data_IF_503308851169
#
_entry.id   IF_503308851169
#
_cell.length_a   1.000
_cell.length_b   1.000
_cell.length_c   1.000
_cell.angle_alpha   90.00
_cell.angle_beta   90.00
_cell.angle_gamma   90.00
#
_symmetry.space_group_name_H-M   'P 1'
#
loop_
_entity.id
_entity.type
_entity.pdbx_description
1 polymer ?
#
# COMPACT_ATOMS: atom_id res chain seq x y z
N UNK A 1 31.03 -21.06 32.07
CA UNK A 1 30.86 -19.62 31.77
C UNK A 1 29.27 -19.62 31.11
N UNK A 2 28.32 -19.61 31.52
CA UNK A 2 26.89 -19.42 31.13
C UNK A 2 26.70 -17.72 30.64
N UNK A 3 26.98 -17.74 29.41
CA UNK A 3 26.66 -16.01 28.23
C UNK A 3 25.45 -15.43 28.56
N UNK A 4 25.17 -15.13 30.07
CA UNK A 4 24.46 -14.24 29.68
C UNK A 4 23.58 -13.31 28.70
N UNK A 5 23.55 -13.42 28.00
CA UNK A 5 23.05 -12.30 27.27
C UNK A 5 22.17 -11.13 27.95
N UNK A 6 23.21 -9.98 28.17
CA UNK A 6 22.67 -8.58 28.69
C UNK A 6 21.52 -8.13 27.57
N UNK A 7 20.26 -8.46 27.82
CA UNK A 7 19.38 -8.15 27.38
C UNK A 7 19.98 -6.24 27.35
N UNK A 8 19.70 -5.40 26.49
CA UNK A 8 20.20 -4.28 26.35
C UNK A 8 18.60 -3.50 25.93
N UNK A 9 18.19 -2.45 26.60
CA UNK A 9 17.28 -1.77 25.76
C UNK A 9 18.01 -0.90 25.14
N UNK A 10 16.76 -0.50 23.72
CA UNK A 10 16.99 0.43 22.99
C UNK A 10 16.79 1.62 23.32
N UNK A 11 17.53 2.41 24.44
CA UNK A 11 17.25 3.47 25.05
C UNK A 11 16.61 4.38 24.20
N UNK A 12 17.37 4.93 23.01
CA UNK A 12 17.75 6.29 22.19
C UNK A 12 16.34 6.04 21.07
N UNK A 13 16.27 4.66 20.89
CA UNK A 13 14.88 4.62 19.67
C UNK A 13 13.34 3.96 20.34
N UNK A 14 13.89 3.82 21.76
CA UNK A 14 12.40 3.65 22.82
C UNK A 14 12.16 5.53 22.97
N UNK A 15 13.08 6.53 23.04
CA UNK A 15 12.77 7.71 23.10
C UNK A 15 12.24 8.23 21.88
N UNK A 16 12.67 8.08 20.60
CA UNK A 16 12.45 8.50 19.50
C UNK A 16 11.18 7.98 19.07
N UNK A 17 10.45 6.89 19.42
CA UNK A 17 9.19 6.24 18.95
C UNK A 17 8.01 6.86 20.02
N UNK A 18 8.40 7.39 21.37
CA UNK A 18 7.18 7.82 22.16
C UNK A 18 7.02 9.25 22.16
N UNK A 19 8.77 10.01 21.45
CA UNK A 19 8.30 11.18 20.84
C UNK A 19 7.52 11.17 19.32
N UNK A 20 7.56 10.14 18.79
CA UNK A 20 7.20 10.01 17.61
C UNK A 20 5.28 10.20 17.62
N UNK A 21 5.17 9.00 18.90
CA UNK A 21 3.34 8.84 18.94
C UNK A 21 3.06 9.85 19.73
N UNK A 22 3.54 10.48 20.68
CA UNK A 22 2.53 11.69 21.39
C UNK A 22 2.71 13.05 20.19
N UNK A 23 3.41 13.14 19.25
CA UNK A 23 3.53 13.92 18.19
C UNK A 23 2.02 13.91 17.43
N UNK A 24 1.61 12.70 17.25
CA UNK A 24 0.62 12.51 16.31
C UNK A 24 -0.57 12.12 17.13
N UNK A 25 -2.27 12.20 16.56
CA UNK A 25 -2.97 11.77 16.77
C UNK A 25 -2.78 10.18 16.36
N UNK A 26 -3.74 9.51 17.26
CA UNK A 26 -3.81 8.05 16.41
C UNK A 26 -5.17 7.69 17.20
N UNK A 27 -5.01 5.70 17.30
CA UNK A 27 -6.19 5.17 17.91
C UNK A 27 -5.77 4.45 19.01
N UNK A 28 -6.24 4.67 19.67
CA UNK A 28 -5.72 2.86 20.83
C UNK A 28 -5.38 2.09 20.42
N UNK A 29 -4.83 1.54 19.57
CA UNK A 29 -3.52 0.46 18.69
C UNK A 29 -2.23 0.91 19.43
N UNK A 30 -1.91 1.87 19.32
CA UNK A 30 -0.40 2.28 19.49
C UNK A 30 -0.49 2.57 20.62
N UNK A 31 -0.32 1.29 21.90
CA UNK A 31 -0.28 1.43 23.20
C UNK A 31 1.36 1.62 23.55
N UNK A 32 1.86 2.14 23.59
CA UNK A 32 3.50 1.85 23.59
C UNK A 32 3.60 2.81 24.55
N UNK A 33 4.04 1.89 26.18
CA UNK A 33 4.65 2.85 27.05
C UNK A 33 6.27 2.60 27.46
N UNK A 34 6.28 3.41 28.14
CA UNK A 34 7.62 3.84 29.15
C UNK A 34 8.04 2.77 29.83
N UNK A 35 7.16 1.90 30.53
CA UNK A 35 7.32 1.23 31.70
C UNK A 35 8.07 -0.46 30.71
N UNK A 36 7.74 -0.47 29.84
CA UNK A 36 7.82 -2.35 28.57
C UNK A 36 9.02 -1.71 27.72
N UNK A 37 9.76 -2.93 27.03
CA UNK A 37 10.80 -2.51 26.40
C UNK A 37 10.31 -1.87 24.91
N UNK A 38 11.01 -1.34 23.77
CA UNK A 38 10.46 -0.87 22.58
C UNK A 38 9.99 -2.11 22.08
N UNK A 39 10.74 -3.43 22.18
CA UNK A 39 11.17 -4.21 21.38
C UNK A 39 9.67 -5.39 21.37
N UNK A 40 8.68 -5.30 22.52
CA UNK A 40 7.91 -5.65 23.07
C UNK A 40 6.41 -5.08 22.26
N UNK A 41 6.42 -3.61 21.80
CA UNK A 41 5.99 -3.00 21.19
C UNK A 41 5.00 -3.43 19.69
N UNK A 42 3.65 -2.54 19.67
CA UNK A 42 3.17 -3.35 18.40
C UNK A 42 3.98 -3.19 17.53
N UNK A 43 4.00 -3.45 16.11
CA UNK A 43 4.90 -2.91 14.99
C UNK A 43 6.17 -2.75 14.86
N UNK A 44 6.77 -2.80 16.48
CA UNK A 44 8.30 -2.55 16.11
C UNK A 44 8.93 -4.25 16.69
N UNK A 45 9.98 -4.48 15.93
CA UNK A 45 11.19 -5.86 15.42
C UNK A 45 12.92 -5.03 15.99
N UNK A 46 13.05 -5.87 16.87
CA UNK A 46 14.25 -5.30 17.40
C UNK A 46 15.41 -6.75 17.09
N UNK A 47 16.55 -6.12 16.94
CA UNK A 47 17.73 -7.33 16.70
C UNK A 47 17.67 -8.07 17.68
N UNK A 48 18.68 -9.07 17.27
CA UNK A 48 18.36 -10.18 18.08
C UNK A 48 19.31 -10.71 19.72
N UNK A 49 19.41 -9.14 20.16
CA UNK A 49 20.16 -8.94 21.23
C UNK A 49 19.46 -7.75 22.12
N UNK A 50 18.20 -7.33 21.51
CA UNK A 50 17.13 -6.12 21.77
C UNK A 50 17.57 -4.93 22.03
N UNK A 51 18.83 -4.89 21.34
CA UNK A 51 19.54 -3.29 21.37
C UNK A 51 19.53 -2.00 20.65
N UNK A 52 18.39 -2.17 19.36
CA UNK A 52 18.13 -1.18 18.53
C UNK A 52 17.07 -2.15 17.98
N UNK A 53 15.88 -1.07 17.17
CA UNK A 53 14.89 -0.91 16.54
C UNK A 53 15.45 -1.24 14.83
N UNK A 54 15.39 -2.47 14.40
CA UNK A 54 15.29 -2.25 12.91
C UNK A 54 14.06 -1.99 12.21
N UNK A 55 13.21 -2.75 12.19
CA UNK A 55 11.54 -2.67 11.65
C UNK A 55 10.93 -2.00 12.63
N UNK A 56 10.06 -0.93 12.04
CA UNK A 56 8.56 -0.27 12.70
C UNK A 56 7.86 -0.31 11.35
N UNK A 57 6.76 -0.95 11.84
CA UNK A 57 5.58 -1.16 11.21
C UNK A 57 4.11 -0.60 11.59
N UNK A 58 3.82 0.44 11.24
CA UNK A 58 2.24 1.11 11.48
C UNK A 58 1.05 0.77 10.77
N UNK A 59 0.80 -0.22 9.56
CA UNK A 59 0.21 -0.25 8.65
C UNK A 59 -1.40 0.23 9.23
N UNK A 60 -2.28 1.21 8.71
CA UNK A 60 -3.20 1.18 9.36
C UNK A 60 -3.91 1.51 10.85
N UNK A 61 -3.00 1.98 11.51
CA UNK A 61 -2.52 2.31 12.65
C UNK A 61 -4.13 3.53 13.11
N UNK A 62 -4.14 4.03 12.20
CA UNK A 62 -4.99 5.36 11.98
C UNK A 62 -3.91 6.71 12.59
N UNK A 63 -3.21 6.87 12.21
CA UNK A 63 -2.12 8.37 12.63
C UNK A 63 -2.59 9.02 11.79
N UNK A 64 -2.51 9.51 12.41
CA UNK A 64 -3.49 11.52 11.89
C UNK A 64 -2.54 12.39 12.43
N UNK A 65 -2.09 13.52 11.35
CA UNK A 65 -0.87 14.49 11.06
C UNK A 65 0.33 14.43 10.59
N UNK A 66 0.98 15.62 10.44
CA UNK A 66 2.51 15.45 10.55
C UNK A 66 3.50 14.71 11.02
N UNK A 67 4.51 14.01 10.45
CA UNK A 67 5.52 13.37 11.31
C UNK A 67 6.69 14.43 11.32
N UNK A 68 6.57 14.66 13.09
CA UNK A 68 7.90 15.27 13.70
C UNK A 68 8.94 15.33 13.35
N UNK A 69 10.00 16.06 12.81
CA UNK A 69 11.20 16.33 12.55
C UNK A 69 11.97 15.65 13.71
N UNK A 70 12.71 14.50 13.88
CA UNK A 70 14.27 14.54 15.10
C UNK A 70 13.43 13.19 15.49
N UNK A 71 11.96 12.97 14.95
CA UNK A 71 11.38 11.12 15.85
C UNK A 71 11.70 10.22 15.05
N UNK A 72 11.49 9.73 14.00
CA UNK A 72 11.44 8.19 13.05
C UNK A 72 13.22 8.94 12.79
N UNK A 73 13.24 9.59 12.48
CA UNK A 73 15.04 9.52 11.66
C UNK A 73 15.86 9.51 12.74
N UNK A 74 15.88 9.69 13.93
CA UNK A 74 17.06 9.11 14.32
C UNK A 74 17.09 7.58 14.58
N UNK A 75 15.98 6.76 14.37
CA UNK A 75 16.26 5.08 14.22
C UNK A 75 18.06 5.01 13.36
N UNK A 76 18.16 5.12 13.34
CA UNK A 76 19.81 5.35 13.03
C UNK A 76 19.94 3.67 12.15
N UNK A 77 19.52 2.74 12.37
CA UNK A 77 19.67 1.52 12.30
C UNK A 77 18.41 0.72 11.77
N UNK A 78 17.09 1.60 11.21
CA UNK A 78 15.92 0.90 10.70
C UNK A 78 16.48 0.51 9.50
N UNK A 79 15.77 -0.46 9.25
CA UNK A 79 15.83 -1.16 7.59
C UNK A 79 14.67 -1.45 6.94
N UNK A 80 13.36 -1.53 7.73
CA UNK A 80 12.14 -1.17 7.10
C UNK A 80 11.34 -0.55 7.93
N UNK A 81 10.62 0.75 6.93
CA UNK A 81 9.75 1.63 7.88
C UNK A 81 8.42 1.41 7.11
N UNK A 82 7.38 1.09 7.37
CA UNK A 82 6.44 0.91 6.67
C UNK A 82 4.95 1.73 7.53
N UNK A 83 4.33 2.83 7.17
CA UNK A 83 3.60 3.80 7.71
C UNK A 83 2.04 4.02 6.57
N UNK A 84 2.33 3.01 6.06
CA UNK A 84 0.97 3.31 4.80
C UNK A 84 -0.24 2.86 5.35
N UNK A 85 -1.52 3.17 4.94
CA UNK A 85 -2.82 3.55 4.79
C UNK A 85 -2.77 3.92 6.26
N UNK A 86 -2.40 5.03 6.48
CA UNK A 86 -2.70 6.09 7.77
C UNK A 86 -3.16 7.56 6.88
N UNK A 87 -3.60 8.45 7.63
CA UNK A 87 -4.28 9.93 7.45
C UNK A 87 -2.55 10.87 7.88
N UNK A 88 -1.44 10.38 7.26
CA UNK A 88 -0.47 11.37 7.66
C UNK A 88 -0.22 12.35 6.29
N UNK A 89 0.32 13.71 7.00
CA UNK A 89 0.21 14.51 6.16
C UNK A 89 1.09 15.54 6.11
N UNK A 90 1.56 16.42 5.19
CA UNK A 90 2.65 17.35 5.62
C UNK A 90 3.48 16.61 4.47
N UNK A 91 4.88 17.11 4.51
CA UNK A 91 6.28 16.65 3.73
C UNK A 91 6.69 15.74 4.93
N UNK A 92 7.68 14.93 4.06
CA UNK A 92 8.55 14.11 4.27
C UNK A 92 9.59 14.73 5.02
N UNK A 93 9.75 14.35 6.77
CA UNK A 93 10.86 15.30 7.24
C UNK A 93 12.70 15.06 6.69
N UNK A 94 13.59 15.86 6.62
CA UNK A 94 14.57 16.48 6.25
C UNK A 94 15.39 14.93 6.63
N UNK A 95 15.33 14.64 8.16
CA UNK A 95 16.34 14.00 9.09
C UNK A 95 15.90 12.61 8.27
N UNK A 96 14.78 12.07 7.45
CA UNK A 96 14.39 10.67 6.93
C UNK A 96 16.10 10.33 6.21
N UNK A 97 16.61 11.52 5.96
CA UNK A 97 18.00 11.17 5.32
C UNK A 97 19.08 10.49 6.10
N UNK A 98 19.33 10.27 7.64
CA UNK A 98 19.77 9.67 8.49
C UNK A 98 19.50 8.45 8.44
N UNK A 99 18.44 7.77 8.01
CA UNK A 99 18.08 6.44 7.73
C UNK A 99 18.63 5.35 6.99
N UNK A 100 19.70 5.72 7.09
CA UNK A 100 20.94 5.10 5.92
C UNK A 100 21.06 3.92 5.98
N UNK A 101 20.17 2.94 6.87
CA UNK A 101 20.10 1.52 7.11
C UNK A 101 19.23 0.95 5.86
N UNK A 102 18.12 1.58 5.59
CA UNK A 102 16.65 1.89 5.09
C UNK A 102 16.86 1.02 3.93
N UNK A 103 16.09 0.04 3.76
CA UNK A 103 15.71 -0.93 2.84
C UNK A 103 14.54 -0.91 2.31
N UNK A 104 13.60 -1.01 3.00
CA UNK A 104 12.24 -0.42 2.64
C UNK A 104 11.48 0.35 3.16
N UNK A 105 11.16 1.37 2.51
CA UNK A 105 10.10 2.50 2.55
C UNK A 105 8.51 2.48 2.14
N UNK A 106 7.78 2.33 2.82
CA UNK A 106 6.57 2.31 2.57
C UNK A 106 5.41 3.11 3.30
N UNK A 107 5.47 4.36 2.38
CA UNK A 107 4.21 5.47 2.69
C UNK A 107 2.98 5.75 2.24
N UNK A 108 2.93 4.37 1.07
CA UNK A 108 1.80 4.90 0.21
C UNK A 108 0.40 4.44 0.94
N UNK A 109 -0.96 5.29 0.27
CA UNK A 109 -2.31 5.28 1.13
C UNK A 109 -2.04 6.46 1.94
N UNK A 110 -1.69 7.55 2.15
CA UNK A 110 -1.55 8.52 3.08
C UNK A 110 -1.93 10.10 2.52
N UNK A 111 -1.56 10.91 3.37
CA UNK A 111 -2.40 12.47 2.59
C UNK A 111 -0.84 13.12 2.94
N UNK A 112 0.17 12.96 2.53
CA UNK A 112 1.93 13.78 2.31
C UNK A 112 1.86 14.51 1.11
N UNK A 113 2.25 15.61 1.24
CA UNK A 113 2.22 16.37 0.28
C UNK A 113 3.82 16.84 -0.32
N UNK A 114 3.71 18.54 -0.78
CA UNK A 114 5.03 18.13 -1.50
C UNK A 114 6.19 17.77 -2.27
N UNK A 115 7.19 18.17 -2.95
CA UNK A 115 7.74 17.29 -4.22
C UNK A 115 8.64 16.41 -3.38
N UNK A 116 9.12 15.21 -4.85
CA UNK A 116 9.29 14.27 -3.89
C UNK A 116 10.73 14.73 -3.04
N UNK A 117 10.95 13.93 -1.96
CA UNK A 117 12.02 14.13 -0.76
C UNK A 117 13.01 14.00 -1.17
N UNK A 118 14.24 15.01 -1.14
CA UNK A 118 15.25 15.00 -1.56
C UNK A 118 16.23 14.33 -0.45
N UNK A 119 15.32 14.05 1.38
CA UNK A 119 16.17 13.09 2.21
C UNK A 119 16.23 11.21 1.79
N UNK A 120 15.04 11.10 0.57
CA UNK A 120 15.14 9.84 0.20
C UNK A 120 15.69 9.54 -0.92
N UNK A 121 16.51 10.04 -1.83
CA UNK A 121 17.65 10.07 -2.81
C UNK A 121 18.98 10.16 -1.93
N UNK A 122 18.92 9.85 -1.05
CA UNK A 122 19.91 9.81 -0.04
C UNK A 122 20.24 8.43 0.67
N UNK A 123 19.05 7.64 0.38
CA UNK A 123 18.56 6.51 1.34
C UNK A 123 19.65 5.37 0.10
N UNK A 124 20.65 5.29 -0.15
CA UNK A 124 21.05 4.19 -0.93
C UNK A 124 20.67 3.24 -0.94
N UNK A 125 20.74 2.25 0.37
CA UNK A 125 20.64 1.13 0.81
C UNK A 125 19.43 0.27 0.35
N UNK A 126 18.15 1.44 -0.20
CA UNK A 126 16.79 1.24 -0.56
C UNK A 126 16.83 0.52 -1.55
N UNK A 127 16.24 -0.50 -1.46
CA UNK A 127 15.47 -1.64 -2.37
C UNK A 127 14.05 -1.97 -3.01
N UNK A 128 13.04 -0.96 -1.93
CA UNK A 128 12.06 -0.71 -2.51
C UNK A 128 11.53 0.22 -1.71
N UNK A 129 10.59 1.77 -3.07
CA UNK A 129 10.23 2.83 -2.74
C UNK A 129 8.66 2.80 -2.69
N UNK A 130 7.91 2.68 -1.94
CA UNK A 130 6.19 3.24 -2.33
C UNK A 130 5.79 4.22 -1.54
N UNK A 131 5.58 5.31 -2.84
CA UNK A 131 4.76 6.71 -2.12
C UNK A 131 3.65 6.85 -2.93
N UNK A 132 3.11 5.74 -3.57
CA UNK A 132 1.69 5.80 -4.08
C UNK A 132 0.34 6.45 -3.16
N UNK A 133 -0.41 6.44 -3.94
CA UNK A 133 -1.54 7.22 -3.35
C UNK A 133 -1.25 8.34 -2.29
N UNK A 134 -0.49 9.18 -2.70
CA UNK A 134 -0.44 10.11 -1.60
C UNK A 134 -0.77 11.60 -2.67
N UNK A 135 -0.30 12.93 -2.58
CA UNK A 135 -0.54 13.80 -2.68
C UNK A 135 0.89 14.93 -3.00
N UNK A 136 1.57 13.52 -3.64
CA UNK A 136 2.71 14.65 -4.20
C UNK A 136 3.23 15.24 -5.12
N UNK A 137 3.99 16.18 -5.52
CA UNK A 137 3.86 17.64 -6.40
C UNK A 137 5.26 17.21 -7.20
N UNK A 138 4.90 18.31 -8.19
CA UNK A 138 6.55 18.68 -8.71
C UNK A 138 7.28 17.16 -9.62
N UNK A 139 8.32 17.76 -9.91
CA UNK A 139 9.26 16.38 -10.87
C UNK A 139 9.65 15.31 -9.95
N UNK A 140 9.47 14.48 -10.56
CA UNK A 140 10.43 13.21 -10.43
C UNK A 140 12.03 13.47 -10.29
N UNK A 141 12.86 13.92 -9.73
CA UNK A 141 14.09 14.07 -9.53
C UNK A 141 14.89 12.69 -10.51
N UNK A 142 16.29 13.31 -10.58
CA UNK A 142 17.14 12.60 -11.72
C UNK A 142 18.44 11.78 -10.45
N UNK A 143 18.08 12.25 -9.12
CA UNK A 143 18.63 11.59 -7.80
C UNK A 143 17.64 10.23 -7.06
N UNK A 144 17.29 10.11 -7.73
CA UNK A 144 16.33 8.74 -8.00
C UNK A 144 16.99 7.79 -8.21
N UNK A 145 18.29 7.83 -9.33
CA UNK A 145 19.43 7.32 -9.52
C UNK A 145 20.87 6.82 -8.59
N UNK A 146 20.55 7.52 -7.39
CA UNK A 146 21.52 7.40 -6.54
C UNK A 146 21.19 6.32 -5.82
N UNK A 147 19.66 5.70 -5.99
CA UNK A 147 19.20 4.64 -5.01
C UNK A 147 19.75 3.22 -5.73
N UNK A 148 20.96 3.06 -6.24
CA UNK A 148 21.47 1.68 -6.97
C UNK A 148 20.77 0.40 -6.62
N UNK A 149 20.48 0.03 -5.52
CA UNK A 149 19.89 -0.92 -5.24
C UNK A 149 18.34 -1.34 -5.14
N UNK A 150 17.73 -0.07 -6.00
CA UNK A 150 16.38 0.47 -6.24
C UNK A 150 15.62 -0.94 -6.57
N UNK A 151 15.33 -1.70 -6.15
CA UNK A 151 14.08 -2.77 -7.06
C UNK A 151 12.97 -2.90 -7.46
N UNK A 152 12.41 -1.87 -6.73
CA UNK A 152 10.39 -1.57 -6.92
C UNK A 152 10.44 0.06 -6.86
N UNK A 153 9.95 0.73 -7.21
CA UNK A 153 9.54 2.03 -7.08
C UNK A 153 8.20 1.95 -7.69
N UNK A 154 7.36 2.93 -6.39
CA UNK A 154 5.54 3.10 -6.82
C UNK A 154 5.66 4.14 -6.70
N UNK A 155 4.74 5.53 -7.75
CA UNK A 155 5.06 6.73 -7.23
C UNK A 155 3.58 7.00 -8.06
N UNK A 156 2.55 5.67 -8.81
CA UNK A 156 1.33 6.06 -8.94
C UNK A 156 0.47 6.66 -8.07
N UNK A 157 -0.78 7.30 -8.30
CA UNK A 157 -1.49 7.83 -7.88
C UNK A 157 -1.37 9.22 -7.20
N UNK A 158 -0.52 10.30 -7.73
CA UNK A 158 0.17 11.01 -7.01
C UNK A 158 -0.38 12.37 -8.31
N UNK A 159 0.39 13.63 -8.06
CA UNK A 159 0.45 14.73 -8.73
C UNK A 159 1.46 14.98 -9.27
N UNK A 160 2.87 13.69 -9.50
CA UNK A 160 3.94 14.25 -10.42
C UNK A 160 3.77 15.05 -11.74
N UNK A 161 4.34 15.80 -11.67
CA UNK A 161 4.56 16.69 -13.25
C UNK A 161 5.82 16.77 -13.98
N UNK A 162 5.74 17.04 -15.50
CA UNK A 162 7.10 17.32 -15.73
C UNK A 162 6.84 16.23 -16.71
N UNK A 163 8.43 16.05 -16.95
CA UNK A 163 9.16 15.12 -18.08
C UNK A 163 9.66 13.55 -17.27
N UNK A 164 9.59 12.63 -17.47
CA UNK A 164 10.12 11.22 -16.84
C UNK A 164 11.80 11.28 -16.88
N UNK A 165 12.15 11.45 -15.60
CA UNK A 165 13.85 11.44 -15.82
C UNK A 165 14.46 10.58 -16.34
N UNK A 166 15.75 10.17 -17.19
CA UNK A 166 16.37 9.03 -17.66
C UNK A 166 16.59 8.06 -16.46
N UNK A 167 15.93 7.15 -15.56
CA UNK A 167 16.14 6.46 -14.44
C UNK A 167 17.13 5.43 -15.37
N UNK A 168 18.15 5.29 -14.50
CA UNK A 168 18.67 3.39 -14.46
C UNK A 168 17.86 2.68 -13.81
N UNK A 169 17.54 1.83 -15.35
CA UNK A 169 16.11 0.89 -14.88
C UNK A 169 16.81 -0.57 -14.57
N UNK A 170 18.14 -1.16 -15.10
CA UNK A 170 18.90 -2.34 -14.99
C UNK A 170 18.18 -3.24 -13.63
N UNK A 171 18.29 -2.57 -12.56
CA UNK A 171 18.31 -3.12 -11.43
C UNK A 171 16.37 -3.17 -10.69
N UNK A 172 15.88 -2.36 -11.72
CA UNK A 172 14.56 -1.93 -11.38
C UNK A 172 13.28 -3.45 -11.96
N UNK A 173 12.96 -4.03 -11.38
CA UNK A 173 12.26 -5.03 -11.39
C UNK A 173 10.59 -4.52 -11.39
N UNK A 174 10.32 -3.86 -10.64
CA UNK A 174 8.73 -3.48 -10.69
C UNK A 174 8.74 -1.60 -10.28
N UNK A 175 8.09 -1.09 -11.50
CA UNK A 175 8.07 0.47 -11.65
C UNK A 175 6.41 0.74 -11.97
N UNK A 176 6.03 1.75 -11.09
CA UNK A 176 4.99 2.25 -11.46
C UNK A 176 4.74 3.88 -11.45
N UNK A 177 4.33 4.42 -11.95
CA UNK A 177 4.28 6.01 -11.80
C UNK A 177 2.85 6.37 -13.25
N UNK A 178 2.03 5.68 -13.08
CA UNK A 178 0.42 6.09 -13.45
C UNK A 178 -0.22 6.62 -12.70
N UNK A 179 -1.41 7.58 -13.32
CA UNK A 179 -2.02 8.35 -12.51
C UNK A 179 -1.49 9.62 -12.47
N UNK A 180 -0.63 10.05 -13.06
CA UNK A 180 -0.09 11.48 -12.42
C UNK A 180 -0.57 13.02 -13.03
N UNK A 181 0.45 13.64 -13.03
CA UNK A 181 0.43 14.73 -14.53
C UNK A 181 1.54 15.03 -15.00
N UNK A 182 2.21 13.68 -15.11
CA UNK A 182 3.51 13.40 -16.34
C UNK A 182 3.03 13.59 -17.70
N UNK A 183 4.53 14.32 -18.32
CA UNK A 183 4.30 14.45 -19.62
C UNK A 183 5.51 14.21 -20.62
N UNK A 184 5.37 14.43 -21.61
CA UNK A 184 6.57 13.94 -22.80
C UNK A 184 6.42 12.39 -23.30
N UNK A 185 8.17 12.14 -23.44
CA UNK A 185 8.10 11.30 -24.23
C UNK A 185 9.12 9.79 -22.95
N UNK A 186 8.33 8.82 -22.82
CA UNK A 186 8.90 7.87 -21.67
C UNK A 186 10.26 7.69 -22.37
N UNK A 187 11.18 7.95 -21.34
CA UNK A 187 12.46 7.08 -22.00
C UNK A 187 12.78 6.02 -21.77
N UNK A 188 13.72 5.68 -23.39
CA UNK A 188 13.80 4.09 -23.64
C UNK A 188 14.43 3.14 -22.30
N UNK A 189 15.23 3.62 -21.22
CA UNK A 189 15.42 2.95 -20.37
C UNK A 189 14.31 2.05 -19.28
N UNK A 190 13.02 3.04 -19.53
CA UNK A 190 11.91 2.76 -18.85
C UNK A 190 10.90 1.72 -19.89
N UNK A 191 11.00 1.68 -21.00
CA UNK A 191 10.14 0.87 -21.82
C UNK A 191 9.69 -0.46 -21.95
N UNK A 192 11.03 -1.17 -20.86
CA UNK A 192 10.55 -2.57 -20.54
C UNK A 192 9.25 -2.68 -19.89
N UNK A 193 8.79 -1.49 -19.24
CA UNK A 193 7.75 -1.82 -18.06
C UNK A 193 6.42 -1.84 -18.68
N UNK A 194 5.49 -2.51 -18.41
CA UNK A 194 4.18 -2.48 -18.98
C UNK A 194 3.57 -1.40 -19.17
N UNK A 195 2.14 -1.09 -20.41
CA UNK A 195 1.50 -0.01 -20.42
C UNK A 195 1.19 0.65 -18.97
N UNK A 196 0.26 -0.37 -18.60
CA UNK A 196 -0.35 0.38 -17.20
C UNK A 196 0.47 0.77 -16.04
N UNK A 197 2.16 0.46 -16.23
CA UNK A 197 3.20 1.40 -15.39
C UNK A 197 2.78 2.92 -15.89
N UNK A 198 2.14 3.34 -16.64
CA UNK A 198 2.67 4.97 -17.25
C UNK A 198 1.14 5.42 -17.55
N UNK A 199 -0.18 4.54 -17.86
CA UNK A 199 -1.40 4.55 -17.70
C UNK A 199 -1.83 6.14 -16.92
N UNK A 200 -3.00 6.43 -17.20
CA UNK A 200 -3.51 7.88 -16.90
C UNK A 200 -2.43 9.25 -16.62
N UNK A 201 -1.65 9.29 -17.47
CA UNK A 201 -0.72 10.63 -17.32
C UNK A 201 -1.00 11.26 -18.77
N UNK A 202 -1.90 11.82 -19.52
CA UNK A 202 -2.22 12.26 -20.15
C UNK A 202 -1.56 13.02 -21.13
N UNK A 203 0.10 13.89 -21.32
CA UNK A 203 0.57 14.24 -21.38
C UNK A 203 1.75 12.84 -21.84
N UNK A 204 1.82 12.01 -21.17
CA UNK A 204 2.98 10.99 -21.59
C UNK A 204 2.22 10.28 -23.34
N UNK A 205 3.70 9.83 -23.53
CA UNK A 205 3.49 9.45 -25.28
C UNK A 205 5.02 8.35 -25.05
N UNK A 206 4.97 7.73 -26.30
CA UNK A 206 5.92 6.78 -26.29
C UNK A 206 6.50 5.13 -25.77
N UNK A 207 7.02 4.43 -26.27
CA UNK A 207 6.84 3.24 -25.33
C UNK A 207 7.28 3.11 -24.48
N UNK A 208 6.00 2.15 -23.50
CA UNK A 208 5.17 1.93 -24.40
C UNK A 208 3.61 2.10 -24.96
N UNK A 209 3.81 3.53 -24.29
CA UNK A 209 2.70 4.36 -24.75
C UNK A 209 2.36 3.98 -26.49
N UNK A 210 1.46 4.58 -27.01
CA UNK A 210 1.76 5.35 -28.68
C UNK A 210 2.31 6.19 -28.70
N UNK A 211 3.20 6.00 -29.98
CA UNK A 211 4.07 7.30 -30.25
C UNK A 211 3.84 8.73 -30.22
N UNK A 212 4.75 9.58 -29.27
CA UNK A 212 4.69 10.57 -29.84
C UNK A 212 3.93 11.60 -30.71
N UNK A 213 3.12 12.21 -31.28
CA UNK A 213 2.89 12.26 -32.35
C UNK A 213 3.70 13.62 -32.34
N UNK A 214 4.18 13.74 -33.89
CA UNK A 214 5.16 15.11 -33.71
C UNK A 214 3.45 16.27 -33.79
N UNK A 215 3.94 17.30 -32.80
CA UNK A 215 3.34 18.41 -33.37
C UNK A 215 2.91 18.88 -34.86
N UNK A 216 1.62 18.36 -35.40
CA UNK A 216 1.62 19.17 -36.69
C UNK A 216 2.31 20.61 -36.62
N UNK A 217 3.12 21.10 -37.84
CA UNK A 217 3.95 22.18 -37.85
C UNK A 217 2.56 23.42 -38.22
N UNK A 218 2.40 24.26 -37.05
CA UNK A 218 1.88 25.35 -37.09
C UNK A 218 1.24 25.68 -38.59
N UNK A 219 0.37 25.82 -39.01
CA UNK A 219 0.15 26.40 -40.68
C UNK A 219 0.87 27.69 -40.72
N UNK A 220 1.49 27.70 -41.50
CA UNK A 220 2.66 28.57 -42.21
C UNK A 220 1.51 29.87 -42.31
N UNK A 221 1.56 31.18 -42.07
CA UNK A 221 0.75 32.58 -42.47
C UNK A 221 0.31 32.14 -43.78
N UNK A 222 -1.56 31.98 -43.99
CA UNK A 222 -1.66 31.60 -44.93
C UNK A 222 -2.27 33.62 -45.31
N UNK A 223 -2.25 33.77 -46.42
CA UNK A 223 -2.18 35.43 -46.92
C UNK A 223 -3.62 35.94 -46.98
N UNK A 224 -3.68 37.02 -46.48
CA UNK A 224 -5.29 37.29 -46.15
C UNK A 224 -6.48 36.87 -47.09
N UNK A 225 -7.33 36.16 -47.02
CA UNK A 225 -8.64 36.58 -47.54
C UNK A 225 -9.76 38.00 -47.27
N UNK A 226 -10.37 38.22 -47.87
CA UNK A 226 -11.33 39.27 -47.87
C UNK A 226 -12.50 39.05 -47.04
N UNK A 227 -13.07 39.65 -46.47
CA UNK A 227 -14.18 39.52 -45.04
C UNK A 227 -15.66 39.11 -45.67
N UNK A 228 -16.01 37.92 -45.48
CA UNK A 228 -17.24 37.85 -45.72
C UNK A 228 -18.03 37.96 -44.38
N UNK A 229 -18.92 38.33 -43.62
CA UNK A 229 -19.74 38.82 -42.66
C UNK A 229 -20.21 37.67 -42.42
N UNK A 230 -20.06 36.92 -40.79
CA UNK A 230 -21.07 36.23 -40.32
C UNK A 230 -21.16 36.74 -38.70
N UNK A 231 -22.06 37.13 -38.47
CA UNK A 231 -22.16 37.94 -37.24
C UNK A 231 -22.24 36.32 -36.61
N UNK A 232 -21.64 37.03 -35.22
CA UNK A 232 -21.88 35.86 -34.16
C UNK A 232 -23.10 36.33 -33.16
N UNK A 233 -24.29 36.02 -33.05
CA UNK A 233 -24.86 36.01 -32.02
C UNK A 233 -24.82 35.35 -30.67
N UNK A 234 -24.90 35.65 -29.77
CA UNK A 234 -24.51 35.11 -27.71
C UNK A 234 -25.71 34.79 -27.75
N UNK A 235 -26.32 33.17 -27.72
CA UNK A 235 -27.26 33.17 -27.28
C UNK A 235 -27.31 33.02 -25.51
N UNK A 236 -28.04 34.00 -25.18
CA UNK A 236 -28.45 34.05 -23.71
C UNK A 236 -29.44 32.75 -23.68
N UNK A 237 -29.49 32.43 -23.12
CA UNK A 237 -30.54 31.43 -22.08
C UNK A 237 -31.70 31.94 -21.85
N UNK A 238 -33.04 31.27 -22.10
CA UNK A 238 -34.01 31.82 -21.91
C UNK A 238 -34.57 32.00 -20.33
N UNK A 239 -35.16 33.02 -20.00
CA UNK A 239 -35.71 33.26 -18.62
C UNK A 239 -36.63 32.03 -18.00
N UNK A 240 -37.05 31.76 -18.92
CA UNK A 240 -38.08 30.35 -18.37
C UNK A 240 -37.15 28.86 -17.99
N UNK A 241 -35.87 28.71 -18.48
CA UNK A 241 -34.93 27.65 -17.79
C UNK A 241 -34.42 28.22 -16.82
N UNK A 242 -33.59 29.77 -16.02
CA UNK A 242 -33.46 30.13 -14.85
C UNK A 242 -34.30 29.49 -14.06
N UNK A 243 -35.70 30.17 -14.26
CA UNK A 243 -37.02 29.36 -13.20
C UNK A 243 -37.14 28.40 -13.00
N UNK A 244 -36.91 27.43 -13.48
CA UNK A 244 -36.87 25.98 -13.75
C UNK A 244 -35.71 25.08 -12.49
N UNK A 245 -34.90 25.67 -12.85
CA UNK A 245 -33.34 24.92 -12.12
C UNK A 245 -33.70 25.57 -10.73
N UNK A 246 -33.91 26.79 -10.38
CA UNK A 246 -34.22 27.59 -9.47
C UNK A 246 -35.36 26.73 -8.30
N UNK A 247 -36.53 26.39 -8.89
CA UNK A 247 -37.66 25.36 -8.45
C UNK A 247 -36.85 24.32 -7.88
N UNK A 248 -36.04 23.76 -9.22
CA UNK A 248 -35.39 22.37 -8.73
C UNK A 248 -34.73 22.03 -7.60
N UNK A 249 -33.99 23.37 -7.42
CA UNK A 249 -32.84 23.63 -6.47
C UNK A 249 -33.33 23.23 -4.99
N UNK A 250 -34.61 24.22 -5.12
CA UNK A 250 -35.34 24.24 -3.68
C UNK A 250 -35.60 22.96 -3.19
N UNK A 251 -36.14 21.82 -4.17
CA UNK A 251 -36.83 20.62 -3.75
C UNK A 251 -35.69 19.46 -3.57
N UNK A 252 -34.30 19.59 -4.26
CA UNK A 252 -33.17 19.27 -3.49
C UNK A 252 -33.06 19.20 -2.46
N UNK A 253 -32.85 20.42 -2.17
CA UNK A 253 -32.51 20.92 -1.09
C UNK A 253 -33.23 20.50 -0.11
N UNK A 254 -34.02 20.75 0.05
CA UNK A 254 -35.40 20.33 0.94
C UNK A 254 -35.30 18.78 1.06
N UNK A 255 -35.27 17.80 -0.10
CA UNK A 255 -35.34 16.28 0.45
C UNK A 255 -33.92 16.03 0.93
N UNK A 256 -32.87 16.72 0.65
CA UNK A 256 -31.22 16.46 1.70
C UNK A 256 -31.61 17.06 2.73
N UNK A 257 -32.16 18.17 3.09
CA UNK A 257 -32.98 18.63 4.60
C UNK A 257 -33.70 17.28 5.50
N UNK A 258 -34.61 16.74 4.58
CA UNK A 258 -35.26 15.91 5.08
C UNK A 258 -34.49 14.51 5.59
N UNK A 259 -33.49 14.18 4.87
CA UNK A 259 -32.83 12.64 4.37
C UNK A 259 -31.47 13.07 5.89
N UNK A 260 -31.17 14.00 6.29
CA UNK A 260 -29.91 14.77 7.56
C UNK A 260 -31.19 14.28 8.76
N UNK A 261 -32.90 15.44 8.72
CA UNK A 261 -32.73 14.85 9.81
C UNK A 261 -33.50 13.10 9.91
N UNK A 262 -33.76 12.71 9.30
CA UNK A 262 -34.12 11.15 9.51
C UNK A 262 -32.95 10.36 10.20
N UNK A 263 -31.32 10.82 9.60
CA UNK A 263 -30.63 10.03 10.17
C UNK A 263 -29.76 11.07 11.37
N UNK A 264 -30.15 11.90 11.75
CA UNK A 264 -29.54 12.65 13.34
C UNK A 264 -30.96 11.83 13.97
N UNK A 265 -31.88 11.64 13.70
CA UNK A 265 -33.60 10.80 14.34
C UNK A 265 -32.77 9.32 15.03
N UNK A 266 -31.91 8.86 13.21
CA UNK A 266 -32.04 7.07 13.57
C UNK A 266 -30.52 7.04 14.84
N UNK A 267 -29.58 8.40 14.54
CA UNK A 267 -28.58 8.34 15.57
C UNK A 267 -28.74 8.81 17.23
N UNK A 268 -29.94 9.05 17.14
CA UNK A 268 -30.23 9.61 18.59
C UNK A 268 -30.78 8.35 19.15
N UNK A 269 -31.17 7.35 18.51
CA UNK A 269 -31.68 6.43 18.84
C UNK A 269 -30.89 5.27 18.98
N UNK A 270 -29.62 5.14 18.51
CA UNK A 270 -28.04 3.99 18.54
C UNK A 270 -27.28 4.90 19.53
N UNK A 271 -28.05 4.91 20.80
CA UNK A 271 -26.87 4.77 22.06
C UNK A 271 -27.15 3.50 22.70
N UNK A 272 -25.87 3.57 23.27
CA UNK A 272 -25.61 1.60 23.56
C UNK A 272 -26.33 1.50 25.37
N UNK A 273 -27.50 1.26 25.98
CA UNK A 273 -27.26 0.90 27.21
C UNK A 273 -26.30 -0.31 27.76
N UNK A 274 -25.87 0.80 28.57
CA UNK A 274 -24.86 0.54 29.99
C UNK A 274 -25.58 -0.85 30.24
N UNK A 275 -24.83 -1.73 30.33
CA UNK A 275 -24.85 -3.29 31.15
C UNK A 275 -23.86 -3.31 32.27
N UNK A 276 -24.19 -3.03 33.11
CA UNK A 276 -23.23 -3.59 34.81
C UNK A 276 -22.41 -4.81 34.59
N UNK A 277 -21.46 -4.36 35.57
CA UNK A 277 -20.70 -6.16 35.98
C UNK A 277 -21.08 -6.49 36.97
N UNK A 278 -21.01 -8.11 37.22
CA UNK A 278 -21.02 -8.32 38.70
C UNK A 278 -19.60 -9.46 38.92
N UNK A 279 -18.87 -10.26 39.60
CA UNK A 279 -17.82 -10.66 39.64
C UNK A 279 -17.64 -12.31 39.99
N UNK A 280 -16.70 -12.60 39.75
CA UNK A 280 -16.31 -14.29 40.50
C UNK A 280 -14.78 -14.93 40.02
N UNK A 281 -14.29 -14.16 41.19
CA UNK A 281 -13.54 -15.35 42.37
C UNK A 281 -12.72 -16.47 41.83
N UNK A 282 -11.37 -16.35 41.87
CA UNK A 282 -10.38 -16.96 42.67
C UNK A 282 -10.35 -18.68 42.09
N UNK A 283 -9.77 -19.11 41.41
CA UNK A 283 -8.52 -20.60 42.53
C UNK A 283 -7.35 -20.65 41.55
N UNK A 284 -6.34 -20.92 42.16
CA UNK A 284 -4.85 -21.25 42.22
C UNK A 284 -4.54 -22.86 41.63
N UNK A 285 -3.05 -22.76 41.16
CA UNK A 285 -2.21 -23.92 40.45
C UNK A 285 -2.44 -25.04 41.52
N UNK A 286 -1.41 -26.13 41.04
CA UNK A 286 -0.38 -26.39 41.73
C UNK A 286 0.30 -26.71 40.01
N UNK A 287 1.60 -26.99 40.06
CA UNK A 287 2.88 -27.80 38.82
C UNK A 287 3.00 -28.71 38.83
N UNK A 288 4.27 -29.38 38.23
CA UNK A 288 5.23 -30.45 38.23
C UNK A 288 4.53 -31.19 36.35
N UNK A 289 5.62 -32.10 35.43
CA UNK A 289 7.05 -32.26 36.16
C UNK A 289 7.37 -32.24 34.40
N UNK A 290 9.37 -32.25 34.73
CA UNK A 290 9.63 -32.38 33.60
C UNK A 290 9.67 -33.93 32.91
N UNK A 291 10.90 -33.21 31.54
CA UNK A 291 11.02 -34.46 30.81
C UNK A 291 12.06 -33.67 29.10
N UNK A 292 13.55 -34.06 29.94
CA UNK A 292 14.48 -34.41 29.19
C UNK A 292 14.66 -34.47 27.62
N UNK A 293 15.13 -34.70 26.69
CA UNK A 293 16.80 -34.35 26.39
C UNK A 293 16.88 -34.95 24.76
N UNK A 294 17.60 -34.34 23.81
CA UNK A 294 18.56 -34.89 22.90
C UNK A 294 18.98 -33.10 22.13
N UNK A 295 20.32 -33.13 22.11
CA UNK A 295 21.34 -32.47 21.43
C UNK A 295 21.87 -33.25 20.35
N UNK A 296 21.73 -32.61 18.92
CA UNK A 296 23.04 -33.05 18.36
C UNK A 296 23.07 -32.04 17.04
N UNK A 297 24.25 -31.49 17.40
CA UNK A 297 24.55 -30.49 16.34
C UNK A 297 25.03 -31.28 14.78
N UNK A 298 24.94 -30.49 13.73
CA UNK A 298 25.48 -30.74 12.85
C UNK A 298 25.37 -29.12 11.69
N UNK A 299 26.51 -29.15 11.18
CA UNK A 299 27.07 -28.41 10.66
C UNK A 299 26.44 -27.96 9.05
N UNK A 300 25.78 -26.92 8.62
CA UNK A 300 25.55 -26.36 7.92
C UNK A 300 24.60 -25.25 7.47
N UNK A 301 25.80 -23.73 7.83
CA UNK A 301 25.05 -22.56 8.73
C UNK A 301 25.04 -21.14 7.18
N UNK A 302 24.46 -21.71 6.39
CA UNK A 302 23.90 -21.17 5.26
C UNK A 302 22.79 -20.78 4.45
N UNK A 303 22.03 -22.09 4.53
CA UNK A 303 20.90 -22.16 3.65
C UNK A 303 19.87 -22.26 4.92
N UNK A 304 20.01 -22.38 5.85
CA UNK A 304 18.94 -22.62 7.13
C UNK A 304 18.34 -21.22 7.86
N UNK A 305 18.71 -20.26 7.64
CA UNK A 305 18.61 -18.85 8.49
C UNK A 305 18.15 -18.07 7.19
N UNK A 306 18.13 -18.21 5.58
CA UNK A 306 17.48 -17.67 4.46
C UNK A 306 16.01 -18.50 4.37
N UNK A 307 15.94 -19.81 5.14
CA UNK A 307 14.77 -21.10 4.68
C UNK A 307 13.88 -20.53 6.48
N UNK A 308 14.57 -20.23 7.56
CA UNK A 308 14.14 -19.65 8.52
C UNK A 308 13.27 -17.82 8.23
N UNK A 309 13.94 -17.03 7.42
CA UNK A 309 13.28 -16.30 7.18
C UNK A 309 12.45 -15.84 6.07
N UNK A 310 12.39 -17.00 5.27
CA UNK A 310 10.88 -17.26 4.51
C UNK A 310 9.59 -18.23 5.88
N UNK A 311 10.03 -18.54 6.91
CA UNK A 311 9.15 -19.34 7.33
C UNK A 311 7.44 -17.93 7.62
N UNK A 312 6.72 -17.82 7.64
CA UNK A 312 5.42 -17.00 7.95
C UNK A 312 5.59 -15.59 7.17
N UNK A 313 6.12 -15.07 5.76
CA UNK A 313 6.51 -14.35 5.00
C UNK A 313 5.46 -14.82 3.70
N UNK A 314 4.53 -13.12 3.32
CA UNK A 314 3.96 -13.75 1.55
C UNK A 314 5.02 -13.80 1.11
N UNK A 315 5.01 -14.38 -0.25
CA UNK A 315 5.89 -14.23 -1.03
C UNK A 315 5.58 -13.77 -2.43
N UNK A 316 5.89 -12.44 -2.95
CA UNK A 316 5.47 -12.11 -4.43
C UNK A 316 5.83 -12.30 -5.83
N UNK A 317 5.58 -12.59 -6.81
CA UNK A 317 5.79 -13.31 -7.98
C UNK A 317 6.71 -11.75 -8.14
N UNK A 318 7.63 -11.93 -9.63
CA UNK A 318 8.21 -10.60 -9.91
C UNK A 318 7.50 -9.89 -10.85
N UNK A 319 7.27 -8.74 -10.93
CA UNK A 319 5.97 -7.88 -11.57
C UNK A 319 4.74 -7.51 -10.36
N UNK A 320 4.82 -7.29 -9.77
CA UNK A 320 4.02 -6.93 -8.64
C UNK A 320 3.24 -5.32 -8.17
N UNK A 321 2.34 -5.29 -8.67
CA UNK A 321 1.94 -3.76 -8.41
C UNK A 321 1.34 -3.75 -7.09
N UNK A 322 1.59 -4.95 -6.29
CA UNK A 322 1.64 -4.67 -4.79
C UNK A 322 2.32 -5.17 -4.10
N UNK A 323 2.03 -4.40 -2.43
CA UNK A 323 3.33 -3.83 -1.52
C UNK A 323 2.51 -4.20 -0.22
N UNK A 324 1.94 -5.78 -0.06
CA UNK A 324 1.66 -5.58 1.56
C UNK A 324 1.67 -6.68 1.90
N UNK A 325 2.06 -7.09 3.36
CA UNK A 325 2.69 -8.30 4.36
C UNK A 325 1.29 -9.26 4.25
N UNK A 326 1.50 -10.52 5.12
CA UNK A 326 0.49 -11.37 5.61
C UNK A 326 0.15 -11.18 6.69
N UNK A 327 1.00 -10.03 7.20
CA UNK A 327 -0.42 -9.35 8.69
C UNK A 327 -1.30 -8.29 8.33
N UNK A 328 -0.95 -7.55 7.02
CA UNK A 328 -1.68 -7.16 6.20
C UNK A 328 -2.82 -7.50 5.55
N UNK A 329 -2.59 -8.53 5.31
CA UNK A 329 -4.01 -9.28 4.70
C UNK A 329 -4.81 -9.81 5.38
N UNK A 330 -4.18 -10.55 6.56
CA UNK A 330 -4.96 -11.16 7.58
C UNK A 330 -5.91 -10.12 8.44
N UNK A 331 -5.51 -8.97 8.14
CA UNK A 331 -6.15 -7.86 8.92
C UNK A 331 -7.32 -7.22 7.94
N UNK A 332 -7.12 -7.18 6.91
CA UNK A 332 -7.96 -7.10 5.38
C UNK A 332 -9.86 -7.52 5.84
N UNK A 333 -10.51 -6.33 5.53
CA UNK A 333 -12.00 -6.87 5.62
C UNK A 333 -12.18 -8.03 4.40
N UNK A 334 -12.95 -9.10 4.44
CA UNK A 334 -12.56 -10.27 3.50
C UNK A 334 -14.04 -10.52 3.51
N UNK A 335 -14.86 -10.59 2.37
CA UNK A 335 -15.85 -11.06 1.46
C UNK A 335 -15.98 -12.55 1.16
N UNK A 336 -16.32 -13.60 1.30
CA UNK A 336 -16.69 -14.85 0.68
C UNK A 336 -17.10 -14.68 -0.65
N UNK A 337 -15.90 -15.05 -1.54
CA UNK A 337 -16.71 -15.24 -3.07
C UNK A 337 -17.27 -16.39 -3.30
N UNK A 338 -16.59 -17.46 -2.58
CA UNK A 338 -16.90 -18.88 -2.83
C UNK A 338 -16.34 -19.91 -2.48
N UNK A 339 -16.92 -21.11 -2.00
CA UNK A 339 -16.24 -22.28 -1.43
C UNK A 339 -16.37 -23.47 -2.66
N UNK A 340 -14.96 -24.60 -2.72
CA UNK A 340 -15.29 -25.16 -3.75
C UNK A 340 -14.40 -26.61 -2.56
N UNK A 341 -14.19 -27.66 -3.64
CA UNK A 341 -13.12 -28.92 -3.40
C UNK A 341 -12.07 -28.33 -2.97
N UNK A 342 -11.16 -27.55 -3.71
CA UNK A 342 -9.68 -27.16 -3.17
C UNK A 342 -9.78 -26.05 -2.00
N UNK A 343 -10.58 -25.34 -1.05
CA UNK A 343 -10.61 -24.17 -0.45
C UNK A 343 -11.70 -23.44 -0.83
N UNK A 344 -11.80 -22.09 -0.04
CA UNK A 344 -12.02 -20.81 0.03
C UNK A 344 -12.14 -19.69 -0.75
N UNK A 345 -12.47 -19.35 -1.40
CA UNK A 345 -12.05 -17.65 -2.29
C UNK A 345 -12.68 -16.68 -1.37
N UNK A 346 -12.21 -15.55 -1.52
CA UNK A 346 -12.23 -14.25 -0.70
C UNK A 346 -11.64 -13.19 -1.11
N UNK A 347 -12.78 -12.06 -1.60
CA UNK A 347 -12.61 -10.82 -1.90
C UNK A 347 -11.87 -10.32 -0.83
N UNK A 348 -10.52 -9.47 -0.59
CA UNK A 348 -9.77 -8.76 0.65
C UNK A 348 -9.66 -7.34 -0.03
N UNK A 349 -10.25 -6.96 0.80
CA UNK A 349 -10.23 -4.99 0.60
C UNK A 349 -9.29 -4.76 1.78
N UNK A 350 -7.99 -4.29 1.17
CA UNK A 350 -6.71 -3.67 1.86
C UNK A 350 -7.05 -1.95 2.39
N UNK A 351 -6.39 -1.71 3.39
CA UNK A 351 -6.65 -0.42 4.12
C UNK A 351 -6.55 0.61 2.76
N UNK A 352 -5.97 0.50 1.75
CA UNK A 352 -5.70 1.46 0.44
C UNK A 352 -6.44 1.26 -0.37
N UNK A 353 -7.54 0.98 -0.21
CA UNK A 353 -8.51 0.58 -1.25
C UNK A 353 -7.86 -0.22 -2.38
N UNK A 354 -6.67 -1.48 -2.35
CA UNK A 354 -6.37 -2.39 -2.68
C UNK A 354 -7.17 -3.28 -2.94
N UNK A 355 -8.00 -4.11 -3.61
CA UNK A 355 -8.53 -5.44 -3.63
C UNK A 355 -7.73 -6.25 -4.41
N UNK A 356 -7.51 -7.03 -3.61
CA UNK A 356 -7.45 -8.98 -4.16
C UNK A 356 -8.21 -9.83 -3.79
N UNK A 357 -7.81 -11.11 -4.90
CA UNK A 357 -9.24 -12.37 -4.24
C UNK A 357 -7.94 -12.83 -4.29
N UNK A 358 -8.13 -13.57 -2.54
CA UNK A 358 -7.62 -14.57 -1.58
C UNK A 358 -8.08 -16.04 -1.58
N UNK A 359 -7.35 -17.01 -2.05
CA UNK A 359 -7.38 -18.17 -1.78
C UNK A 359 -7.03 -19.37 -1.07
N UNK A 360 -7.83 -19.28 -0.17
CA UNK A 360 -7.46 -20.06 1.31
C UNK A 360 -7.40 -21.80 0.85
N UNK A 361 -6.33 -22.82 0.92
CA UNK A 361 -6.84 -23.79 0.12
C UNK A 361 -6.57 -24.84 1.14
N UNK A 362 -7.69 -25.95 1.37
CA UNK A 362 -8.06 -26.91 1.91
C UNK A 362 -6.99 -28.20 2.25
N UNK A 363 -6.80 -28.66 3.34
CA UNK A 363 -6.54 -29.85 3.43
C UNK A 363 -5.28 -30.29 2.32
N UNK A 364 -4.39 -29.28 2.03
CA UNK A 364 -3.33 -29.81 1.18
C UNK A 364 -2.07 -30.32 2.18
N UNK A 365 -2.14 -31.13 1.92
CA UNK A 365 -0.22 -32.17 2.61
C UNK A 365 0.47 -31.99 1.96
N UNK A 366 1.48 -30.70 1.73
CA UNK A 366 2.48 -30.86 0.57
C UNK A 366 3.62 -30.31 1.03
N UNK A 367 5.22 -30.79 1.06
CA UNK A 367 5.93 -29.84 1.54
C UNK A 367 6.32 -28.40 1.36
N UNK A 368 6.66 -28.09 1.90
CA UNK A 368 6.85 -26.27 2.07
C UNK A 368 8.22 -26.59 0.53
N UNK A 369 8.83 -27.32 0.24
CA UNK A 369 9.72 -27.26 -1.25
C UNK A 369 8.86 -27.32 -2.72
N UNK A 370 7.87 -28.54 -2.41
CA UNK A 370 7.19 -28.76 -3.14
C UNK A 370 6.41 -28.03 -3.75
N UNK A 371 5.66 -27.26 -2.34
CA UNK A 371 4.56 -26.33 -2.76
C UNK A 371 5.40 -24.80 -3.55
N UNK A 372 6.33 -24.55 -3.34
CA UNK A 372 7.31 -23.38 -3.70
C UNK A 372 7.89 -23.31 -5.31
N UNK A 373 8.17 -24.86 -5.64
CA UNK A 373 8.14 -25.16 -6.77
C UNK A 373 7.09 -25.21 -7.61
N UNK A 374 5.81 -25.52 -7.39
CA UNK A 374 4.79 -25.77 -7.77
C UNK A 374 3.98 -24.18 -8.34
N UNK A 375 4.26 -23.51 -7.01
CA UNK A 375 3.76 -21.59 -7.33
C UNK A 375 4.96 -20.91 -8.20
N UNK A 376 6.18 -21.58 -8.37
CA UNK A 376 7.46 -20.78 -8.98
C UNK A 376 6.99 -20.79 -10.41
N UNK A 377 6.10 -22.08 -10.88
CA UNK A 377 5.57 -22.53 -12.08
C UNK A 377 4.49 -21.33 -12.43
N UNK A 378 3.21 -21.91 -11.76
CA UNK A 378 2.31 -21.34 -11.87
C UNK A 378 2.60 -19.59 -11.71
N UNK A 379 2.93 -18.75 -10.91
CA UNK A 379 3.41 -16.96 -10.77
C UNK A 379 4.16 -16.98 -12.24
N UNK A 380 4.78 -17.64 -12.86
CA UNK A 380 5.47 -17.24 -14.58
C UNK A 380 3.93 -17.30 -15.67
N UNK A 381 2.95 -17.84 -15.42
CA UNK A 381 2.07 -17.96 -16.69
C UNK A 381 1.22 -16.34 -16.44
N UNK A 382 1.43 -16.19 -17.77
CA UNK A 382 0.58 -14.85 -18.11
C UNK A 382 0.08 -15.05 -19.65
N UNK A 383 -1.52 -14.78 -19.21
CA UNK A 383 -2.23 -15.08 -20.59
C UNK A 383 -3.35 -14.20 -20.03
N UNK A 384 -4.15 -13.35 -21.57
CA UNK A 384 -4.96 -12.36 -21.48
C UNK A 384 -6.33 -13.37 -20.33
N UNK A 385 -6.66 -14.33 -20.44
CA UNK A 385 -7.38 -15.19 -19.85
C UNK A 385 -7.27 -15.61 -18.79
N UNK A 386 -6.27 -15.22 -17.86
CA UNK A 386 -5.85 -15.98 -16.79
C UNK A 386 -5.45 -15.11 -15.95
N UNK A 387 -6.30 -15.20 -14.63
CA UNK A 387 -5.94 -13.79 -13.51
C UNK A 387 -4.51 -13.84 -12.97
N UNK A 388 -3.85 -13.43 -12.49
CA UNK A 388 -2.48 -13.42 -12.58
C UNK A 388 -2.06 -13.76 -11.04
N UNK A 389 -1.33 -14.66 -10.27
CA UNK A 389 -1.06 -15.13 -9.22
C UNK A 389 -0.12 -13.84 -8.76
N UNK A 390 -0.11 -13.29 -8.00
CA UNK A 390 0.71 -12.23 -7.52
C UNK A 390 1.53 -12.44 -6.18
N UNK A 391 0.89 -13.26 -5.19
CA UNK A 391 1.90 -14.06 -4.30
C UNK A 391 1.32 -15.40 -3.94
N UNK A 392 2.00 -15.64 -3.16
CA UNK A 392 1.42 -17.08 -1.95
C UNK A 392 1.90 -17.06 -0.49
N UNK A 393 1.42 -17.76 0.13
CA UNK A 393 1.82 -18.02 2.00
C UNK A 393 1.64 -19.32 1.73
N UNK A 394 2.57 -20.15 2.75
CA UNK A 394 3.02 -21.19 2.86
C UNK A 394 3.55 -21.21 4.90
N UNK A 395 2.40 -21.99 5.01
CA UNK A 395 2.99 -22.86 6.83
C UNK A 395 2.03 -23.77 6.37
N UNK A 396 2.34 -24.91 7.85
CA UNK A 396 2.11 -25.81 8.09
C UNK A 396 0.53 -25.83 7.94
N UNK A 397 0.11 -24.92 8.71
CA UNK A 397 -1.82 -24.89 9.44
C UNK A 397 -1.82 -24.55 7.91
N UNK A 398 -1.71 -23.19 7.43
CA UNK A 398 -2.18 -22.20 6.21
C UNK A 398 -1.76 -22.08 4.81
N UNK A 399 -2.19 -22.34 3.69
CA UNK A 399 -1.50 -21.76 2.52
C UNK A 399 -2.72 -21.04 1.59
N UNK A 400 -2.13 -20.16 1.35
CA UNK A 400 -2.84 -18.85 0.45
C UNK A 400 -2.30 -18.55 -0.72
N UNK A 401 -3.35 -18.49 -1.77
CA UNK A 401 -2.77 -18.38 -3.11
C UNK A 401 -3.74 -16.40 -3.06
N UNK A 402 -2.80 -15.21 -3.45
CA UNK A 402 -3.11 -14.15 -3.78
C UNK A 402 -3.23 -14.00 -5.61
N UNK A 403 -4.24 -13.44 -5.75
CA UNK A 403 -4.80 -12.86 -7.12
C UNK A 403 -5.11 -12.05 -7.28
N UNK A 404 -5.12 -10.86 -8.58
CA UNK A 404 -6.11 -10.19 -8.99
C UNK A 404 -7.38 -10.27 -8.60
N UNK A 405 -8.42 -8.78 -8.03
CA UNK A 405 -9.05 -8.88 -7.91
C UNK A 405 -9.89 -8.65 -9.15
N UNK A 406 -11.17 -9.33 -10.19
CA UNK A 406 -11.92 -8.89 -11.22
C UNK A 406 -13.35 -8.11 -10.36
N UNK A 407 -13.09 -6.99 -11.12
CA UNK A 407 -14.45 -6.19 -10.59
C UNK A 407 -15.93 -6.71 -11.16
N UNK A 408 -15.57 -7.24 -12.34
CA UNK A 408 -17.05 -7.84 -13.46
C UNK A 408 -17.96 -9.30 -12.91
N UNK A 409 -17.37 -9.59 -11.47
CA UNK A 409 -17.87 -10.80 -11.10
C UNK A 409 -17.56 -12.33 -11.41
N UNK A 410 -17.60 -12.84 -10.83
CA UNK A 410 -17.53 -14.43 -11.15
C UNK A 410 -18.16 -15.38 -12.47
N UNK A 411 -17.72 -16.24 -13.46
CA UNK A 411 -18.48 -16.46 -14.10
C UNK A 411 -19.50 -17.54 -13.67
N UNK A 412 -19.29 -18.13 -12.52
CA UNK A 412 -20.52 -18.46 -11.63
C UNK A 412 -22.18 -17.66 -11.52
N UNK A 413 -21.23 -16.45 -11.01
CA UNK A 413 -22.47 -15.01 -10.65
C UNK A 413 -23.16 -15.05 -11.99
N UNK A 414 -22.60 -14.86 -13.42
CA UNK A 414 -22.92 -14.92 -14.59
C UNK A 414 -24.10 -16.06 -15.14
N UNK A 415 -23.56 -17.54 -14.83
CA UNK A 415 -24.23 -18.27 -15.02
C UNK A 415 -25.82 -18.66 -14.03
N UNK A 416 -25.10 -17.93 -12.79
CA UNK A 416 -26.71 -17.80 -12.26
C UNK A 416 -27.72 -16.53 -12.14
N UNK A 417 -27.57 -16.01 -13.28
CA UNK A 417 -28.33 -14.45 -13.43
C UNK A 417 -28.02 -13.54 -12.44
N UNK A 418 -27.09 -13.27 -11.90
CA UNK A 418 -27.40 -12.46 -10.62
C UNK A 418 -26.67 -11.18 -11.17
N UNK A 419 -26.54 -10.73 -11.83
CA UNK A 419 -26.24 -9.60 -12.43
C UNK A 419 -27.61 -8.82 -13.91
N UNK A 420 -28.72 -8.66 -13.58
CA UNK A 420 -29.35 -7.45 -13.89
C UNK A 420 -29.82 -6.35 -12.89
N UNK A 421 -29.16 -5.15 -13.62
CA UNK A 421 -29.64 -4.00 -13.11
C UNK A 421 -28.54 -3.21 -13.87
N UNK A 422 -28.23 -2.63 -15.14
CA UNK A 422 -27.60 -1.72 -15.07
C UNK A 422 -27.64 -1.34 -16.74
N UNK A 423 -28.41 -2.17 -17.84
CA UNK A 423 -28.68 -1.12 -19.23
C UNK A 423 -29.98 -0.55 -19.13
N UNK A 424 -29.87 0.59 -19.40
CA UNK A 424 -31.14 1.31 -20.12
C UNK A 424 -30.55 2.71 -20.45
#
# INVERSE_FOLDING_TARGET
MFNSRVSSEPVEDKQALLAFISGIRHADRVKWNSSTSACDWFGVQCDANRSFVYTLRLPGAALIGSILPNTIGRLNRLRVLSLRANRLSGEIPADFSNLTQLRSLYLQGNEFTGPFPPSVTRLTRLTRLDLSSNNFTGPIPLGVNSLTQLTGLFLQNNKFSGSLPSIDSDGLNDFNVSNNNLNGSIPDSLSKFPESSFAGNIGLCGGPLPPCNPFPPSPSPTEPIPPTTSGQSSKSLPTGAIIAIALGSAIVALLLLLFLIICLRKWKRKSPRRQKAIPSTTHASPEEEAGTSSSKDDITGGSMEIERMMNNKLVFFKGGVYSFDLEDLMRASAEMLGKGSTGTSYKVVLAVGTTVAVKRLKDVAVSKREFVMKMGMLGKIMHENVVPLRAFYYSDEEKLLVYDYMHGGSLFALLQGKLFHYFA
#
